data_IF_093894587915
#
_entry.id   IF_093894587915
#
_cell.length_a   1.000
_cell.length_b   1.000
_cell.length_c   1.000
_cell.angle_alpha   90.00
_cell.angle_beta   90.00
_cell.angle_gamma   90.00
#
_symmetry.space_group_name_H-M   'P 1'
#
loop_
_entity.id
_entity.type
_entity.pdbx_description
1 polymer ?
#
# COMPACT_ATOMS: atom_id res chain seq x y z
N UNK A 1 -6.14 16.09 -4.22
CA UNK A 1 -5.72 16.47 -3.00
C UNK A 1 -5.47 16.07 -2.03
N UNK A 2 -4.41 15.98 -1.36
CA UNK A 2 -4.06 15.29 0.08
C UNK A 2 -5.35 15.98 1.18
N UNK A 3 -5.68 15.14 2.05
CA UNK A 3 -6.69 15.50 3.02
C UNK A 3 -5.95 15.29 4.42
N UNK A 4 -5.92 16.32 5.15
CA UNK A 4 -5.07 16.80 6.51
C UNK A 4 -6.03 16.04 7.64
N UNK A 5 -5.58 15.05 8.29
CA UNK A 5 -6.54 14.94 9.68
C UNK A 5 -5.58 14.16 10.98
N UNK A 6 -6.52 14.59 11.94
CA UNK A 6 -5.38 14.55 13.58
C UNK A 6 -5.47 13.08 13.67
N UNK A 7 -4.22 12.46 14.02
CA UNK A 7 -3.69 11.06 14.34
C UNK A 7 -5.26 9.90 15.15
N UNK A 8 -5.47 11.29 16.27
CA UNK A 8 -6.66 11.12 17.14
C UNK A 8 -7.76 10.95 16.41
N UNK A 9 -7.92 11.19 15.19
CA UNK A 9 -9.27 10.69 14.50
C UNK A 9 -9.35 9.73 13.68
N UNK A 10 -8.17 8.88 13.38
CA UNK A 10 -7.70 7.47 12.28
C UNK A 10 -8.76 6.71 12.86
N UNK A 11 -9.48 5.81 12.20
CA UNK A 11 -10.38 4.83 12.33
C UNK A 11 -8.59 3.75 13.11
N UNK A 12 -9.35 2.93 13.51
CA UNK A 12 -8.60 1.76 14.82
C UNK A 12 -7.55 0.99 13.49
N UNK A 13 -8.19 0.38 12.67
CA UNK A 13 -7.34 -0.26 11.61
C UNK A 13 -6.47 0.50 11.58
N UNK A 14 -6.11 1.81 10.49
CA UNK A 14 -5.66 2.24 10.13
C UNK A 14 -4.30 3.27 11.14
N UNK A 15 -5.20 3.14 12.79
CA UNK A 15 -4.17 4.29 13.64
C UNK A 15 -3.21 2.49 13.96
N UNK A 16 -3.56 1.13 14.09
CA UNK A 16 -2.73 -0.15 14.38
C UNK A 16 -1.73 -0.04 13.36
N UNK A 17 -1.74 0.11 12.11
CA UNK A 17 -0.84 -0.13 11.03
C UNK A 17 -0.04 1.39 11.24
N UNK A 18 -0.23 2.50 11.17
CA UNK A 18 0.28 3.87 11.44
C UNK A 18 1.76 3.27 12.26
N UNK A 19 0.54 3.14 13.68
CA UNK A 19 1.90 2.77 14.95
C UNK A 19 2.89 1.75 15.07
N UNK A 20 2.58 0.43 13.93
CA UNK A 20 3.25 -0.46 13.60
C UNK A 20 4.25 -0.11 12.51
N UNK A 21 4.06 0.65 11.66
CA UNK A 21 5.42 1.18 10.91
C UNK A 21 6.79 1.34 11.21
N UNK A 22 7.86 1.21 10.73
CA UNK A 22 9.09 1.28 11.10
C UNK A 22 10.02 2.44 10.33
N UNK A 23 9.21 2.53 9.17
CA UNK A 23 9.63 3.69 8.20
C UNK A 23 9.44 5.01 9.27
N UNK A 24 10.23 5.67 8.46
CA UNK A 24 10.45 7.68 8.98
C UNK A 24 10.01 8.17 7.75
N UNK A 25 9.02 9.08 7.93
CA UNK A 25 7.78 9.42 8.25
C UNK A 25 7.01 7.73 8.39
N UNK A 26 6.48 7.55 9.09
CA UNK A 26 5.71 6.60 9.92
C UNK A 26 4.43 6.78 8.97
N UNK A 27 3.95 5.60 7.98
CA UNK A 27 2.68 5.53 7.10
C UNK A 27 1.72 4.22 7.34
N UNK A 28 0.92 4.38 6.36
CA UNK A 28 0.04 3.27 6.56
C UNK A 28 -0.33 3.36 4.59
N UNK A 29 -0.87 2.18 4.62
CA UNK A 29 -1.03 1.87 2.98
C UNK A 29 -2.39 0.93 3.60
N UNK A 30 -3.76 1.29 3.03
CA UNK A 30 -4.92 0.60 3.24
C UNK A 30 -5.96 0.47 2.03
N UNK A 31 -6.09 -0.31 1.85
CA UNK A 31 -7.27 -0.99 1.08
C UNK A 31 -8.40 -0.59 1.17
N UNK A 32 -8.63 0.68 0.77
CA UNK A 32 -10.33 0.65 1.24
C UNK A 32 -11.51 -0.23 0.58
N UNK A 33 -11.36 -0.37 -0.69
CA UNK A 33 -12.48 -1.25 -1.75
C UNK A 33 -11.55 -1.69 -2.35
N UNK A 34 -12.10 -2.64 -3.11
CA UNK A 34 -11.76 -2.74 -4.92
C UNK A 34 -12.95 -3.26 -5.83
N UNK A 35 -12.69 -2.85 -7.14
CA UNK A 35 -13.81 -3.10 -7.96
C UNK A 35 -13.26 -3.46 -9.21
N UNK A 36 -14.48 -4.07 -10.06
CA UNK A 36 -13.81 -4.16 -11.55
C UNK A 36 -14.35 -3.27 -12.11
N UNK A 37 -13.32 -3.12 -13.22
CA UNK A 37 -13.29 -1.56 -13.75
C UNK A 37 -13.34 -1.91 -15.42
N UNK A 38 -14.75 -1.90 -15.80
CA UNK A 38 -15.21 -2.38 -17.01
C UNK A 38 -14.80 -1.54 -18.05
N UNK A 39 -13.70 -0.75 -17.88
CA UNK A 39 -13.22 0.21 -18.99
C UNK A 39 -11.61 -0.40 -19.57
N UNK A 40 -11.02 -0.92 -18.97
CA UNK A 40 -9.56 -1.47 -18.63
C UNK A 40 -9.84 -3.15 -18.04
N UNK A 41 -10.91 -3.84 -18.08
CA UNK A 41 -11.72 -5.09 -17.79
C UNK A 41 -10.48 -5.68 -16.76
N UNK A 42 -10.12 -4.64 -15.61
CA UNK A 42 -9.26 -5.22 -14.45
C UNK A 42 -9.70 -5.16 -12.86
N UNK A 43 -9.65 -5.65 -12.24
CA UNK A 43 -9.52 -5.04 -10.60
C UNK A 43 -8.81 -4.31 -10.36
N UNK A 44 -8.95 -3.13 -9.90
CA UNK A 44 -8.72 -2.00 -9.35
C UNK A 44 -8.89 -2.01 -8.01
N UNK A 45 -7.45 -1.95 -6.92
CA UNK A 45 -7.91 -1.55 -5.51
C UNK A 45 -7.47 0.23 -5.11
N UNK A 46 -8.90 0.68 -4.64
CA UNK A 46 -8.60 1.72 -3.84
C UNK A 46 -7.81 1.74 -2.59
N UNK A 47 -6.55 2.41 -2.67
CA UNK A 47 -5.51 2.40 -1.51
C UNK A 47 -5.28 3.95 -1.34
N UNK A 48 -5.68 4.26 -0.24
CA UNK A 48 -5.48 4.82 0.87
C UNK A 48 -3.99 4.89 1.57
N UNK A 49 -3.42 6.25 1.27
CA UNK A 49 -2.21 6.24 1.54
C UNK A 49 -1.97 7.57 2.51
N UNK A 50 -1.76 7.21 4.25
CA UNK A 50 -1.50 7.92 5.43
C UNK A 50 0.14 7.99 5.24
N UNK A 51 0.39 9.37 5.31
CA UNK A 51 2.07 9.62 6.20
C UNK A 51 1.65 10.60 7.16
N UNK A 52 1.95 10.21 8.46
CA UNK A 52 2.22 10.87 9.40
C UNK A 52 3.23 12.09 9.22
N UNK A 53 3.02 13.56 9.69
CA UNK A 53 3.78 14.27 10.24
C UNK A 53 3.52 15.08 11.68
N UNK A 54 4.09 14.90 12.57
CA UNK A 54 3.78 15.60 14.53
C UNK A 54 2.50 14.95 14.30
N UNK A 55 1.25 15.10 14.53
CA UNK A 55 -0.34 14.81 15.36
C UNK A 55 -0.74 15.18 13.94
N UNK A 56 -0.53 15.11 12.92
CA UNK A 56 -1.52 15.28 11.33
C UNK A 56 -0.79 13.91 10.47
N UNK A 57 -1.61 13.55 10.35
CA UNK A 57 -2.04 12.33 8.75
C UNK A 57 -2.18 13.24 7.58
N UNK A 58 -1.00 13.41 6.80
CA UNK A 58 -1.63 13.33 5.06
C UNK A 58 -1.80 11.92 4.60
N UNK A 59 -3.56 12.56 3.87
CA UNK A 59 -4.02 11.35 3.41
C UNK A 59 -3.87 11.41 1.99
N UNK A 60 -3.87 10.57 1.18
CA UNK A 60 -4.20 10.47 -0.32
C UNK A 60 -4.62 9.18 -0.81
N UNK A 61 -5.00 9.26 -1.59
CA UNK A 61 -6.48 8.06 -2.50
C UNK A 61 -5.56 7.36 -3.70
N UNK A 62 -5.23 6.49 -4.27
CA UNK A 62 -4.33 6.16 -5.40
C UNK A 62 -5.18 4.85 -5.74
N UNK A 63 -5.56 5.07 -7.18
CA UNK A 63 -5.90 3.24 -7.89
C UNK A 63 -4.84 2.63 -8.67
N UNK A 64 -5.09 1.42 -7.85
CA UNK A 64 -3.40 0.60 -8.60
C UNK A 64 -4.26 -0.94 -8.87
N UNK A 65 -3.99 -1.50 -10.01
CA UNK A 65 -4.17 -2.54 -10.44
C UNK A 65 -3.68 -4.02 -9.77
N UNK A 66 -3.42 -5.28 -9.51
CA UNK A 66 -2.92 -5.88 -9.14
C UNK A 66 -1.52 -6.62 -9.76
N UNK A 67 -1.50 -6.54 -10.99
CA UNK A 67 -0.22 -6.18 -12.08
C UNK A 67 0.47 -5.05 -11.79
N UNK A 68 0.26 -3.42 -11.48
CA UNK A 68 1.42 -2.82 -11.16
C UNK A 68 1.44 -2.72 -9.96
N UNK A 69 0.80 -3.37 -8.60
CA UNK A 69 1.55 -3.82 -7.74
C UNK A 69 2.48 -4.71 -7.53
N UNK A 70 2.76 -5.91 -8.48
CA UNK A 70 3.20 -6.67 -8.63
C UNK A 70 4.50 -6.66 -9.50
N UNK A 71 4.12 -5.69 -10.80
CA UNK A 71 5.60 -5.02 -11.30
C UNK A 71 6.29 -3.81 -9.72
N UNK A 72 5.83 -3.40 -9.13
CA UNK A 72 6.27 -3.20 -8.01
C UNK A 72 7.05 -3.70 -7.19
N UNK A 73 6.54 -4.80 -6.83
CA UNK A 73 7.27 -5.79 -6.00
C UNK A 73 8.80 -6.36 -6.32
N UNK A 74 8.28 -6.97 -8.32
CA UNK A 74 9.41 -7.67 -8.74
C UNK A 74 10.56 -6.46 -9.01
N UNK A 75 10.50 -4.76 -8.65
CA UNK A 75 11.42 -4.18 -8.84
C UNK A 75 12.34 -3.92 -7.35
N UNK A 76 11.16 -4.02 -6.56
CA UNK A 76 11.82 -3.69 -5.41
C UNK A 76 12.73 -5.66 -4.84
N UNK A 77 11.69 -5.87 -5.19
CA UNK A 77 11.76 -7.50 -4.42
C UNK A 77 13.66 -7.91 -4.26
N UNK A 78 14.57 -7.52 -5.26
CA UNK A 78 16.01 -7.80 -5.80
C UNK A 78 16.93 -6.97 -3.88
N UNK A 79 16.21 -6.15 -4.18
CA UNK A 79 16.86 -5.01 -3.03
C UNK A 79 16.75 -5.39 -1.26
N UNK A 80 15.46 -5.87 -1.42
CA UNK A 80 15.25 -6.38 -0.36
C UNK A 80 15.02 -7.91 0.13
N UNK A 81 16.00 -8.73 -0.87
CA UNK A 81 15.59 -10.00 -0.37
C UNK A 81 15.44 -10.77 0.89
N UNK A 82 16.50 -10.05 1.51
CA UNK A 82 17.16 -10.73 3.28
C UNK A 82 15.83 -10.09 4.25
N UNK A 83 15.04 -9.57 3.93
CA UNK A 83 14.58 -8.25 4.52
C UNK A 83 13.46 -9.12 5.33
N UNK A 84 13.10 -9.54 6.55
CA UNK A 84 11.35 -10.21 6.87
C UNK A 84 11.15 -10.10 6.92
N UNK A 85 10.47 -8.77 6.62
CA UNK A 85 9.12 -7.80 6.34
C UNK A 85 8.56 -8.09 5.09
N UNK A 86 9.62 -8.14 3.98
CA UNK A 86 9.41 -7.90 2.80
C UNK A 86 8.94 -9.32 3.10
N UNK A 87 7.54 -9.49 3.32
CA UNK A 87 6.28 -10.78 2.67
C UNK A 87 6.24 -11.46 1.33
N UNK A 88 5.97 -12.43 1.17
CA UNK A 88 5.93 -13.10 -0.69
C UNK A 88 4.73 -12.62 -1.06
N UNK A 89 4.65 -11.67 -2.70
CA UNK A 89 3.55 -11.09 -3.01
C UNK A 89 2.68 -12.18 -3.41
N UNK A 90 1.02 -11.91 -3.14
CA UNK A 90 0.69 -13.37 -3.49
C UNK A 90 0.23 -13.31 -5.01
N UNK A 91 0.03 -14.66 -5.28
CA UNK A 91 0.37 -15.19 -6.56
C UNK A 91 -0.28 -14.96 -7.95
N UNK A 92 -0.20 -14.73 -9.02
CA UNK A 92 -0.96 -14.77 -9.87
C UNK A 92 -1.63 -15.98 -10.06
N UNK A 93 -2.81 -16.13 -9.95
CA UNK A 93 -3.49 -17.16 -10.37
C UNK A 93 -3.83 -17.72 -11.76
N UNK A 94 -3.77 -18.56 -11.77
CA UNK A 94 -3.62 -19.07 -13.49
C UNK A 94 -5.21 -19.30 -13.92
N UNK A 95 -6.25 -19.33 -13.21
CA UNK A 95 -7.41 -19.48 -13.48
C UNK A 95 -8.67 -19.27 -12.63
N UNK A 96 -9.96 -18.36 -13.23
CA UNK A 96 -11.02 -18.25 -12.16
C UNK A 96 -10.56 -16.56 -11.52
N UNK A 97 -9.96 -15.80 -12.01
CA UNK A 97 -9.22 -14.27 -12.14
C UNK A 97 -10.22 -13.56 -11.47
N UNK A 98 -11.71 -13.60 -11.61
CA UNK A 98 -12.91 -12.94 -11.42
C UNK A 98 -14.02 -13.42 -10.67
N UNK A 99 -13.96 -14.53 -9.75
CA UNK A 99 -14.68 -14.99 -8.64
C UNK A 99 -14.54 -13.73 -7.39
N UNK A 100 -15.82 -13.78 -7.07
CA UNK A 100 -15.58 -12.91 -5.80
C UNK A 100 -14.95 -13.08 -4.64
N UNK A 101 -15.24 -14.96 -4.19
CA UNK A 101 -14.27 -14.87 -2.78
C UNK A 101 -12.97 -15.43 -3.13
N UNK A 102 -12.21 -15.68 -4.69
CA UNK A 102 -10.90 -15.59 -4.90
C UNK A 102 -10.55 -13.66 -4.45
N UNK A 103 -11.30 -12.81 -5.32
CA UNK A 103 -11.24 -11.38 -4.89
C UNK A 103 -11.01 -10.65 -3.54
N UNK A 104 -11.86 -11.13 -2.81
CA UNK A 104 -11.97 -11.26 -1.42
C UNK A 104 -10.79 -11.70 -0.58
N UNK A 105 -10.24 -12.54 -1.27
CA UNK A 105 -8.68 -13.55 -0.50
C UNK A 105 -7.83 -12.89 -0.91
N UNK A 106 -7.87 -12.28 -2.13
CA UNK A 106 -6.40 -11.65 -2.82
C UNK A 106 -6.82 -10.61 -2.33
N UNK A 107 -7.45 -9.33 -2.15
CA UNK A 107 -7.86 -8.30 -1.62
C UNK A 107 -6.72 -8.31 0.16
N UNK A 108 -7.27 -9.25 0.99
CA UNK A 108 -6.88 -9.38 2.34
C UNK A 108 -5.27 -9.90 2.16
N UNK A 109 -5.01 -10.60 1.02
CA UNK A 109 -3.46 -10.69 0.85
C UNK A 109 -2.67 -9.69 0.24
N UNK A 110 -3.18 -9.00 -0.37
CA UNK A 110 -2.57 -7.91 -0.49
C UNK A 110 -2.86 -6.52 0.56
N UNK A 111 -3.52 -6.92 1.42
CA UNK A 111 -3.46 -6.04 2.68
C UNK A 111 -2.46 -6.12 3.48
N UNK A 112 -2.47 -7.47 3.95
CA UNK A 112 -1.25 -8.21 4.44
C UNK A 112 0.11 -7.81 4.02
N UNK A 113 0.17 -7.53 2.55
CA UNK A 113 1.62 -7.44 1.93
C UNK A 113 1.85 -6.04 2.08
N UNK A 114 1.24 -5.09 1.87
CA UNK A 114 1.04 -3.79 1.95
C UNK A 114 1.53 -3.19 3.49
N UNK A 115 0.55 -3.85 4.59
CA UNK A 115 0.75 -3.70 5.99
C UNK A 115 2.02 -4.04 6.53
N UNK A 116 2.39 -4.91 6.08
CA UNK A 116 4.42 -5.10 6.17
C UNK A 116 4.66 -4.56 5.39
N UNK A 117 4.66 -4.32 4.51
CA UNK A 117 5.86 -3.18 3.62
C UNK A 117 6.68 -2.13 4.21
N UNK A 118 5.52 -1.15 4.72
CA UNK A 118 5.85 0.03 5.87
C UNK A 118 6.73 -0.40 6.78
N UNK A 119 6.94 -1.77 7.04
CA UNK A 119 8.02 -2.49 8.02
C UNK A 119 9.25 -2.56 7.48
N UNK A 120 9.41 -2.64 6.16
CA UNK A 120 10.70 -2.61 5.71
C UNK A 120 11.43 -0.96 5.48
N UNK A 121 12.64 -1.67 6.24
CA UNK A 121 13.48 -0.25 6.35
C UNK A 121 13.87 0.38 4.89
N UNK A 122 13.52 1.20 4.36
CA UNK A 122 14.49 2.32 3.26
C UNK A 122 13.69 1.73 2.29
N UNK A 123 12.70 1.43 1.92
CA UNK A 123 11.60 1.11 0.78
C UNK A 123 10.80 2.24 0.41
N UNK A 124 10.52 3.05 1.17
CA UNK A 124 10.24 4.45 1.40
C UNK A 124 10.89 5.50 0.62
N UNK A 125 12.58 5.02 0.50
CA UNK A 125 13.14 6.07 -0.24
C UNK A 125 13.33 5.62 -1.43
N UNK A 126 12.78 4.39 -2.18
CA UNK A 126 13.33 4.03 -3.57
C UNK A 126 11.79 4.95 -4.56
N UNK A 127 12.13 5.09 -5.44
CA UNK A 127 11.69 5.73 -6.45
C UNK A 127 10.48 4.89 -7.22
N UNK A 128 11.19 3.57 -7.21
CA UNK A 128 9.61 2.83 -7.25
C UNK A 128 8.89 2.98 -6.34
N UNK A 129 8.82 2.84 -5.06
CA UNK A 129 7.66 2.95 -3.86
C UNK A 129 7.01 4.45 -4.42
N UNK A 130 7.61 5.91 -4.14
CA UNK A 130 7.31 7.25 -4.31
C UNK A 130 6.22 7.03 -5.85
N UNK A 131 6.75 6.53 -6.82
CA UNK A 131 5.93 6.40 -7.67
C UNK A 131 4.60 5.43 -8.09
N UNK A 132 4.92 4.21 -7.52
CA UNK A 132 4.12 3.09 -6.87
C UNK A 132 2.38 3.81 -6.47
N UNK A 133 3.09 4.39 -5.04
CA UNK A 133 1.78 5.06 -4.14
C UNK A 133 1.71 6.69 -4.33
N UNK A 134 2.10 7.13 -5.46
CA UNK A 134 1.93 8.75 -5.59
C UNK A 134 2.63 9.76 -4.51
N UNK A 135 3.57 9.17 -4.23
CA UNK A 135 4.07 10.17 -2.38
C UNK A 135 4.60 11.18 -3.31
N UNK A 136 4.53 12.56 -2.67
CA UNK A 136 4.93 13.69 -2.60
C UNK A 136 5.90 13.52 -1.67
N UNK A 137 6.95 13.79 -2.32
CA UNK A 137 8.50 13.86 -2.17
C UNK A 137 8.80 14.80 -0.62
N UNK A 138 7.75 15.95 -0.80
CA UNK A 138 7.45 17.14 0.40
C UNK A 138 7.30 16.57 1.63
N UNK A 139 6.59 15.43 1.36
CA UNK A 139 5.83 14.58 2.81
C UNK A 139 6.89 13.57 3.32
N UNK A 140 7.84 13.03 2.46
CA UNK A 140 9.14 12.68 3.03
C UNK A 140 10.13 13.06 3.68
N UNK A 141 10.69 14.43 3.81
CA UNK A 141 11.57 15.49 4.06
C UNK A 141 10.79 15.96 5.35
N UNK A 142 11.27 16.00 6.53
CA UNK A 142 11.21 17.16 7.87
C UNK A 142 10.92 18.62 7.08
#
# INVERSE_FOLDING_TARGET
>A
MATEIPVASLPQKKLQQLQSSTVDPRMYLFIEKFDLDPTINAVVYDIEVGIQKENIVHIHKIQRRYSQLFEFDSQIRPLYKENRFLQAFPPKKMFGNKDKAFLDQRAEALQKYLTNLVKVAGVISTPHFCRCFEIDPNLLNE
#
